data_IF_949928835377
#
_entry.id   IF_949928835377
#
_cell.length_a   1.000
_cell.length_b   1.000
_cell.length_c   1.000
_cell.angle_alpha   90.00
_cell.angle_beta   90.00
_cell.angle_gamma   90.00
#
_symmetry.space_group_name_H-M   'P 1'
#
loop_
_entity.id
_entity.type
_entity.pdbx_description
1 polymer ?
#
# COMPACT_ATOMS: atom_id res chain seq x y z
N UNK A 1 -16.07 -5.43 -27.74
CA UNK A 1 -14.66 -4.36 -27.93
C UNK A 1 -14.16 -3.82 -26.67
N UNK A 2 -12.49 -4.82 -26.40
CA UNK A 2 -11.97 -4.09 -25.38
C UNK A 2 -11.37 -2.92 -25.65
N UNK A 3 -11.66 -2.25 -24.67
CA UNK A 3 -11.46 -0.32 -25.02
C UNK A 3 -10.03 -0.92 -24.69
N UNK A 4 -8.66 -0.57 -24.81
CA UNK A 4 -7.33 -0.21 -24.69
C UNK A 4 -7.49 0.92 -24.31
N UNK A 5 -6.86 1.15 -22.96
CA UNK A 5 -6.16 2.69 -22.44
C UNK A 5 -5.22 3.45 -23.03
N UNK A 6 -5.26 4.75 -23.02
CA UNK A 6 -3.83 5.34 -23.56
C UNK A 6 -2.94 5.39 -22.18
N UNK A 7 -1.57 5.60 -22.63
CA UNK A 7 -0.56 5.73 -21.67
C UNK A 7 -0.94 6.63 -20.56
N UNK A 8 -1.99 8.05 -20.44
CA UNK A 8 -2.42 9.44 -19.14
C UNK A 8 -3.24 8.42 -18.39
N UNK A 9 -4.17 7.35 -19.38
CA UNK A 9 -5.36 6.87 -18.49
C UNK A 9 -4.97 5.87 -17.73
N UNK A 10 -3.06 4.84 -17.93
CA UNK A 10 -2.68 4.37 -17.37
C UNK A 10 -2.38 4.47 -16.03
N UNK A 11 -1.40 5.90 -16.69
CA UNK A 11 -0.84 6.13 -15.15
C UNK A 11 -2.39 7.00 -14.15
N UNK A 12 -2.83 7.56 -14.66
CA UNK A 12 -3.74 7.96 -13.49
C UNK A 12 -4.20 6.76 -12.58
N UNK A 13 -4.91 5.31 -13.58
CA UNK A 13 -5.25 4.36 -12.44
C UNK A 13 -4.26 4.17 -11.77
N UNK A 14 -2.67 4.02 -12.28
CA UNK A 14 -1.91 3.62 -11.32
C UNK A 14 -1.84 4.69 -10.15
N UNK A 15 -1.86 5.75 -10.51
CA UNK A 15 -2.03 6.70 -9.18
C UNK A 15 -3.38 6.49 -8.12
N UNK A 16 -4.19 6.25 -8.69
CA UNK A 16 -5.67 5.48 -8.16
C UNK A 16 -5.28 4.48 -7.62
N UNK A 17 -4.53 3.37 -7.66
CA UNK A 17 -4.05 1.72 -7.22
C UNK A 17 -3.36 1.76 -5.72
N UNK A 18 -2.32 3.16 -6.30
CA UNK A 18 -1.37 3.45 -5.38
C UNK A 18 -1.99 4.08 -4.01
N UNK A 19 -2.77 4.98 -4.30
CA UNK A 19 -3.58 5.05 -3.47
C UNK A 19 -4.18 4.38 -2.12
N UNK A 20 -5.02 3.63 -3.02
CA UNK A 20 -5.56 2.77 -2.73
C UNK A 20 -5.01 1.45 -1.43
N UNK A 21 -3.78 1.37 -2.12
CA UNK A 21 -2.96 0.59 -1.54
C UNK A 21 -2.36 1.05 0.18
N UNK A 22 -1.71 2.35 -0.34
CA UNK A 22 -1.51 3.30 0.90
C UNK A 22 -2.42 3.01 1.75
N UNK A 23 -4.00 3.39 1.55
CA UNK A 23 -4.68 3.06 2.78
C UNK A 23 -4.85 1.41 3.56
N UNK A 24 -4.20 0.68 2.63
CA UNK A 24 -4.00 -0.55 3.62
C UNK A 24 -3.40 -0.69 4.39
N UNK A 25 -1.58 -0.57 3.62
CA UNK A 25 -0.94 -0.13 4.68
C UNK A 25 -0.78 0.81 5.94
N UNK A 26 -1.36 2.06 5.79
CA UNK A 26 -1.95 3.23 6.70
C UNK A 26 -2.73 2.34 8.01
N UNK A 27 -3.85 1.52 7.30
CA UNK A 27 -4.72 1.07 8.25
C UNK A 27 -4.33 0.11 9.16
N UNK A 28 -3.11 -0.85 8.58
CA UNK A 28 -2.63 -2.03 9.56
C UNK A 28 -1.61 -1.24 10.39
N UNK A 29 -0.72 0.33 10.59
CA UNK A 29 -0.05 0.75 11.21
C UNK A 29 -1.30 1.61 11.92
N UNK A 30 -2.06 2.16 11.80
CA UNK A 30 -3.11 2.71 13.09
C UNK A 30 -3.77 1.78 13.74
N UNK A 31 -4.07 0.28 13.51
CA UNK A 31 -4.04 -0.74 13.90
C UNK A 31 -2.94 -1.27 14.88
N UNK A 32 -1.70 -1.22 14.56
CA UNK A 32 -0.80 -0.82 15.56
C UNK A 32 -0.40 0.01 16.64
N UNK A 33 -0.48 1.33 16.45
CA UNK A 33 -0.72 2.33 17.03
C UNK A 33 -1.91 2.36 18.18
N UNK A 34 -3.14 1.93 17.60
CA UNK A 34 -4.06 1.57 18.26
C UNK A 34 -3.91 0.68 19.27
N UNK A 35 -3.13 -0.27 19.43
CA UNK A 35 -2.68 -1.61 20.37
C UNK A 35 -2.21 -1.26 21.26
N UNK A 36 -1.03 -0.06 21.25
CA UNK A 36 0.19 0.33 21.78
C UNK A 36 -0.97 1.42 22.77
N UNK A 37 -1.44 2.66 21.78
CA UNK A 37 -1.93 3.47 22.91
C UNK A 37 -3.75 2.67 23.85
N UNK A 38 -4.26 1.89 23.49
CA UNK A 38 -5.34 0.82 24.66
C UNK A 38 -4.38 -0.03 25.24
N UNK A 39 -3.91 -0.87 24.36
CA UNK A 39 -3.59 -1.83 25.16
C UNK A 39 -2.85 -2.07 26.21
N UNK A 40 -1.76 -0.79 25.84
CA UNK A 40 -0.13 -0.87 26.48
C UNK A 40 0.62 -2.30 25.65
N UNK A 41 0.08 -2.37 24.69
CA UNK A 41 0.54 -4.01 24.02
C UNK A 41 2.17 -3.41 22.81
N UNK A 42 3.44 -2.34 23.92
CA UNK A 42 4.27 -2.15 22.90
C UNK A 42 4.83 -2.85 21.56
N UNK A 43 5.04 -3.94 22.06
CA UNK A 43 5.92 -4.87 21.47
C UNK A 43 4.96 -5.29 20.05
N UNK A 44 3.69 -6.09 20.22
CA UNK A 44 2.79 -6.10 19.52
C UNK A 44 2.47 -5.11 18.71
N UNK A 45 2.01 -3.68 18.52
CA UNK A 45 1.75 -2.79 18.51
C UNK A 45 2.87 -2.28 17.21
N UNK A 46 4.08 -2.72 17.53
CA UNK A 46 5.84 -2.18 16.80
C UNK A 46 5.43 -3.61 15.52
N UNK A 47 4.89 -4.80 15.79
CA UNK A 47 5.05 -5.93 15.15
C UNK A 47 4.12 -5.74 13.97
N UNK A 48 2.81 -5.01 14.41
CA UNK A 48 1.77 -4.27 13.31
C UNK A 48 2.39 -3.45 12.51
N UNK A 49 3.14 -2.76 13.03
CA UNK A 49 3.65 -1.35 11.99
C UNK A 49 4.80 -1.90 11.00
N UNK A 50 5.77 -3.13 11.18
CA UNK A 50 6.58 -3.52 10.66
C UNK A 50 5.84 -4.09 9.58
N UNK A 51 5.00 -4.83 9.94
CA UNK A 51 4.13 -5.35 8.84
C UNK A 51 3.03 -4.78 7.75
N UNK A 52 2.50 -3.14 8.36
CA UNK A 52 2.62 -2.53 7.63
C UNK A 52 3.28 -1.60 6.50
N UNK A 53 4.53 -1.56 7.00
CA UNK A 53 5.53 -1.08 5.94
C UNK A 53 6.10 -2.53 5.31
N UNK A 54 6.16 -3.56 5.44
CA UNK A 54 6.35 -4.59 4.34
C UNK A 54 5.32 -4.58 3.28
N UNK A 55 4.24 -4.15 3.77
CA UNK A 55 3.23 -4.57 2.94
C UNK A 55 3.26 -3.85 1.95
N UNK A 56 3.44 -2.25 2.50
CA UNK A 56 3.41 -1.24 1.70
C UNK A 56 5.00 -1.00 0.62
N UNK A 57 5.97 -1.74 0.86
CA UNK A 57 6.96 -1.93 0.00
C UNK A 57 7.14 -3.06 -0.30
N UNK A 58 6.65 -4.01 -0.69
CA UNK A 58 5.85 -4.89 -1.30
C UNK A 58 5.51 -4.50 -2.61
N UNK A 59 3.67 -3.79 -2.16
CA UNK A 59 2.93 -3.15 -3.18
C UNK A 59 3.66 -1.87 -4.19
N UNK A 60 4.76 -1.46 -3.92
CA UNK A 60 5.54 -0.38 -4.11
C UNK A 60 6.44 -0.76 -5.07
N UNK A 61 7.28 -2.30 -4.72
CA UNK A 61 7.31 -2.83 -5.84
C UNK A 61 6.94 -3.77 -6.98
N UNK A 62 6.03 -4.15 -6.66
CA UNK A 62 4.70 -4.96 -7.50
C UNK A 62 4.32 -3.92 -9.08
N UNK A 63 3.83 -2.24 -8.11
CA UNK A 63 3.44 -1.40 -8.95
C UNK A 63 4.62 -0.81 -10.04
N UNK A 64 6.01 -0.62 -9.47
CA UNK A 64 6.81 0.23 -10.45
C UNK A 64 7.34 -1.43 -11.34
N UNK A 65 7.56 -2.40 -10.92
CA UNK A 65 7.56 -3.79 -11.70
C UNK A 65 6.36 -3.20 -13.03
N UNK A 66 5.75 -2.99 -12.30
CA UNK A 66 3.85 -3.52 -13.54
C UNK A 66 4.11 -2.23 -14.25
N UNK A 67 4.99 -1.20 -14.10
CA UNK A 67 4.74 0.25 -14.96
C UNK A 67 5.92 0.14 -15.65
N UNK A 68 7.20 -0.15 -15.24
CA UNK A 68 8.51 -0.94 -16.50
C UNK A 68 8.27 -1.69 -17.22
N UNK A 69 7.47 -2.45 -17.01
CA UNK A 69 6.71 -3.83 -18.13
C UNK A 69 6.10 -2.91 -19.33
N UNK A 70 4.96 -1.77 -18.91
CA UNK A 70 4.56 -1.22 -19.87
C UNK A 70 5.01 -0.22 -20.99
N UNK A 71 6.49 -0.24 -19.92
CA UNK A 71 6.93 0.96 -20.98
C UNK A 71 8.04 0.72 -21.76
#
# INVERSE_FOLDING_TARGET
>A
MKKRLTEQQEFEVMKLVLDKFLWLGFGIMAYGLWKMAVDNLISIGLAWMTVGIIVLVLFMIIIVKEYEIIK
#
